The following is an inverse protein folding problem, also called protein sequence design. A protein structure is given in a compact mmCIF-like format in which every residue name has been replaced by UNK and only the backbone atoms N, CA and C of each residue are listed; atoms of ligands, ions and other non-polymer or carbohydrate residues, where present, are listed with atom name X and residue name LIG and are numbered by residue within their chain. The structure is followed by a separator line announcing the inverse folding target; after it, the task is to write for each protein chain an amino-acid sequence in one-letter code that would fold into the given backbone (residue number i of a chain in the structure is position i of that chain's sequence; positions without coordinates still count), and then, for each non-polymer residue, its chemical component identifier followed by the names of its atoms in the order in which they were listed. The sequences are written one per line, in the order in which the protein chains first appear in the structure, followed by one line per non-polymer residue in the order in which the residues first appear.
data_IF_806656628946
#
_entry.id   IF_806656628946
#
_cell.length_a   1.000
_cell.length_b   1.000
_cell.length_c   1.000
_cell.angle_alpha   90.00
_cell.angle_beta   90.00
_cell.angle_gamma   90.00
#
_symmetry.space_group_name_H-M   'P 1'
#
loop_
_entity.id
_entity.type
_entity.pdbx_description
1 polymer ?
#
# COMPACT_ATOMS: atom_id res chain seq x y z
N UNK A 1 -22.72 -23.79 12.66
CA UNK A 1 -22.66 -24.01 11.61
C UNK A 1 -23.52 -24.64 10.84
N UNK A 2 -24.21 -24.01 10.01
CA UNK A 2 -25.72 -24.34 9.09
C UNK A 2 -25.27 -24.47 8.04
N UNK A 3 -25.77 -24.92 7.61
CA UNK A 3 -26.07 -25.32 5.66
C UNK A 3 -27.06 -25.80 5.09
N UNK A 4 -27.03 -24.66 4.13
CA UNK A 4 -28.45 -24.78 3.45
C UNK A 4 -28.36 -25.59 1.94
N UNK A 5 -29.02 -26.53 1.75
CA UNK A 5 -29.40 -27.56 0.31
C UNK A 5 -30.19 -27.05 -0.42
N UNK A 6 -29.69 -27.32 -1.91
CA UNK A 6 -30.63 -27.13 -2.95
C UNK A 6 -31.90 -27.86 -2.77
N UNK A 7 -33.42 -27.81 -2.70
CA UNK A 7 -34.38 -28.38 -2.52
C UNK A 7 -34.58 -29.16 -3.99
N UNK A 8 -34.36 -28.64 -4.87
CA UNK A 8 -34.27 -29.14 -6.40
C UNK A 8 -33.35 -30.21 -7.04
N UNK A 9 -32.04 -30.32 -6.00
CA UNK A 9 -31.05 -31.33 -5.87
C UNK A 9 -31.13 -32.07 -5.35
N UNK A 10 -31.79 -31.73 -3.80
CA UNK A 10 -32.58 -32.80 -2.85
C UNK A 10 -33.28 -33.76 -3.37
N UNK A 11 -34.62 -33.33 -4.13
CA UNK A 11 -35.57 -34.08 -5.02
C UNK A 11 -34.76 -34.91 -6.13
N UNK A 12 -33.32 -34.77 -6.71
CA UNK A 12 -33.03 -35.70 -7.67
C UNK A 12 -31.85 -36.33 -6.67
N UNK A 13 -31.61 -36.45 -5.80
CA UNK A 13 -31.10 -37.73 -4.98
C UNK A 13 -29.51 -36.87 -4.83
N UNK A 14 -29.57 -35.61 -4.95
CA UNK A 14 -27.37 -35.24 -4.79
C UNK A 14 -27.98 -33.78 -4.11
N UNK A 15 -26.94 -34.35 -2.89
CA UNK A 15 -27.37 -33.01 -2.06
C UNK A 15 -25.99 -31.98 -2.39
N UNK A 16 -26.57 -30.59 -2.60
CA UNK A 16 -25.71 -29.95 -3.25
C UNK A 16 -25.66 -28.59 -1.68
N UNK A 17 -24.60 -27.99 -1.58
CA UNK A 17 -24.62 -27.30 -0.29
C UNK A 17 -24.40 -25.93 -1.04
N UNK A 18 -25.83 -25.24 -0.95
CA UNK A 18 -25.42 -23.95 -2.08
C UNK A 18 -24.93 -23.23 -1.02
N UNK A 19 -24.89 -22.87 0.35
CA UNK A 19 -24.85 -21.87 1.49
C UNK A 19 -23.97 -22.51 2.78
N UNK A 20 -22.59 -21.71 2.63
CA UNK A 20 -21.90 -22.61 4.03
C UNK A 20 -22.15 -21.40 5.05
N UNK A 21 -22.59 -21.15 6.07
CA UNK A 21 -22.38 -20.14 7.24
C UNK A 21 -22.07 -20.75 8.37
N UNK A 22 -20.67 -19.74 8.69
CA UNK A 22 -20.56 -20.25 9.91
C UNK A 22 -20.16 -19.14 10.65
N UNK A 23 -20.91 -18.77 12.34
CA UNK A 23 -21.33 -18.37 13.00
C UNK A 23 -20.08 -18.54 13.88
N UNK A 24 -18.96 -17.51 14.10
CA UNK A 24 -17.59 -17.58 15.38
C UNK A 24 -17.12 -18.74 15.25
N UNK A 25 -16.28 -19.49 14.01
CA UNK A 25 -16.09 -20.33 13.77
C UNK A 25 -14.03 -19.92 14.34
N UNK A 26 -13.58 -20.44 14.54
CA UNK A 26 -11.95 -20.47 14.98
C UNK A 26 -11.32 -21.82 14.04
N UNK A 27 -10.39 -20.82 13.19
CA UNK A 27 -9.63 -21.31 12.12
C UNK A 27 -8.22 -21.36 12.71
N UNK A 28 -7.45 -22.74 12.43
CA UNK A 28 -6.63 -22.67 12.76
C UNK A 28 -5.92 -23.20 11.38
N UNK A 29 -4.31 -22.22 11.25
CA UNK A 29 -3.41 -22.12 9.97
C UNK A 29 -1.84 -22.49 10.46
N UNK A 30 -1.53 -23.53 10.44
CA UNK A 30 -0.40 -24.09 10.89
C UNK A 30 0.81 -24.04 9.43
N UNK A 31 1.47 -23.37 9.53
CA UNK A 31 2.54 -23.86 8.38
C UNK A 31 4.28 -24.78 9.20
N UNK A 32 4.34 -26.09 8.30
CA UNK A 32 5.22 -26.49 9.35
C UNK A 32 6.96 -25.93 8.80
N UNK A 33 7.71 -26.52 9.25
CA UNK A 33 9.04 -26.01 9.29
C UNK A 33 9.31 -26.18 7.82
N UNK A 34 8.63 -27.00 7.24
CA UNK A 34 9.00 -26.89 5.73
C UNK A 34 8.56 -26.49 4.32
N UNK A 35 7.23 -25.13 5.32
CA UNK A 35 6.87 -23.73 4.58
C UNK A 35 5.51 -24.72 4.49
N UNK A 36 5.33 -25.54 4.26
CA UNK A 36 3.85 -26.15 3.85
C UNK A 36 2.45 -25.84 5.07
N UNK A 37 1.33 -25.04 4.26
CA UNK A 37 0.38 -24.89 5.62
C UNK A 37 -0.71 -26.18 5.29
N UNK A 38 -1.17 -26.41 6.59
CA UNK A 38 -2.34 -27.56 6.79
C UNK A 38 -3.83 -26.37 6.02
N UNK A 39 -3.34 -25.91 5.19
CA UNK A 39 -5.38 -25.46 4.37
C UNK A 39 -4.24 -25.96 3.17
N UNK A 40 -3.11 -26.44 2.34
CA UNK A 40 -2.81 -26.52 1.28
C UNK A 40 -3.47 -28.17 0.53
N UNK A 41 -3.81 -28.92 2.39
CA UNK A 41 -4.07 -30.10 2.32
C UNK A 41 -6.06 -30.07 1.93
N UNK A 42 -6.44 -29.20 1.59
CA UNK A 42 -8.11 -29.05 1.40
C UNK A 42 -8.06 -29.05 0.11
N UNK A 43 -7.18 -28.48 -0.87
CA UNK A 43 -7.31 -28.22 -2.09
C UNK A 43 -5.98 -29.49 -3.03
N UNK A 44 -5.35 -30.26 -2.42
CA UNK A 44 -5.55 -31.23 -2.46
C UNK A 44 -6.35 -32.52 -3.23
N UNK A 45 -6.95 -32.29 -4.66
CA UNK A 45 -7.43 -33.55 -4.54
C UNK A 45 -6.81 -35.01 -4.04
N UNK A 46 -7.96 -35.86 -3.48
CA UNK A 46 -7.55 -37.59 -3.05
C UNK A 46 -6.82 -37.85 -4.38
N UNK A 47 -5.67 -38.60 -4.61
CA UNK A 47 -5.06 -39.45 -5.53
C UNK A 47 -5.93 -40.28 -5.57
N UNK A 48 -6.80 -40.15 -6.33
CA UNK A 48 -8.19 -41.51 -6.83
C UNK A 48 -7.10 -41.91 -8.27
N UNK A 49 -6.86 -43.27 -8.54
CA UNK A 49 -6.24 -43.42 -9.34
C UNK A 49 -7.20 -43.86 -10.69
N UNK A 50 -7.35 -43.33 -11.82
CA UNK A 50 -7.38 -43.42 -13.54
C UNK A 50 -9.17 -43.64 -13.68
N UNK A 51 -9.62 -43.50 -15.09
CA UNK A 51 -8.52 -42.17 -16.50
C UNK A 51 -10.11 -41.50 -16.69
N UNK A 52 -9.83 -40.42 -17.53
CA UNK A 52 -10.66 -39.13 -17.52
C UNK A 52 -11.44 -39.59 -18.91
N UNK A 53 -12.98 -38.99 -18.36
CA UNK A 53 -14.09 -38.79 -19.68
C UNK A 53 -14.77 -37.86 -19.35
N UNK A 54 -14.79 -36.97 -20.61
CA UNK A 54 -15.60 -35.92 -20.71
C UNK A 54 -15.90 -34.75 -20.11
N UNK A 55 -15.11 -33.83 -20.20
CA UNK A 55 -15.33 -32.14 -20.30
C UNK A 55 -17.03 -31.91 -19.09
N UNK A 56 -17.01 -31.38 -17.92
CA UNK A 56 -17.47 -30.33 -17.40
C UNK A 56 -16.81 -29.30 -16.55
N UNK A 57 -16.64 -28.31 -16.94
CA UNK A 57 -16.23 -27.55 -15.40
C UNK A 57 -16.65 -27.37 -13.93
N UNK A 58 -16.07 -28.03 -13.66
CA UNK A 58 -16.21 -28.26 -11.90
C UNK A 58 -16.66 -27.02 -11.64
N UNK A 59 -18.24 -26.93 -11.41
CA UNK A 59 -18.52 -25.54 -11.08
C UNK A 59 -18.84 -25.86 -9.04
N UNK A 60 -18.06 -24.86 -8.19
CA UNK A 60 -17.63 -24.84 -6.77
C UNK A 60 -18.87 -25.42 -6.38
N UNK A 61 -18.94 -26.58 -5.41
CA UNK A 61 -20.04 -27.41 -4.82
C UNK A 61 -21.10 -26.34 -3.67
N UNK A 62 -19.97 -24.96 -3.51
CA UNK A 62 -21.34 -23.98 -2.60
C UNK A 62 -20.89 -22.86 -3.57
N UNK A 63 -21.58 -22.02 -3.31
CA UNK A 63 -21.42 -21.06 -4.07
C UNK A 63 -21.39 -19.49 -3.31
N UNK A 64 -22.23 -19.46 -1.90
CA UNK A 64 -22.51 -18.60 -1.01
C UNK A 64 -21.93 -18.69 0.44
N UNK A 65 -20.55 -18.01 0.73
CA UNK A 65 -19.50 -18.63 2.03
C UNK A 65 -20.16 -17.17 2.59
N UNK A 66 -20.71 -17.48 3.82
CA UNK A 66 -20.83 -16.27 5.06
C UNK A 66 -19.70 -16.56 6.20
N UNK A 67 -18.97 -16.22 6.20
CA UNK A 67 -18.21 -16.29 7.92
C UNK A 67 -18.80 -14.54 9.09
N UNK A 68 -18.99 -15.00 9.89
CA UNK A 68 -19.56 -13.49 10.94
C UNK A 68 -18.35 -14.01 11.88
N UNK A 69 -17.86 -13.03 12.42
CA UNK A 69 -17.09 -13.05 13.86
C UNK A 69 -16.08 -14.14 14.09
N UNK A 70 -15.48 -14.13 12.94
CA UNK A 70 -14.83 -15.43 12.67
C UNK A 70 -13.17 -14.96 13.59
N UNK A 71 -12.16 -16.10 14.12
CA UNK A 71 -11.15 -16.06 14.76
C UNK A 71 -10.25 -16.89 13.92
N UNK A 72 -8.73 -16.37 13.42
CA UNK A 72 -8.21 -17.09 12.61
C UNK A 72 -6.63 -17.25 13.59
N UNK A 73 -5.97 -18.12 13.98
CA UNK A 73 -5.08 -18.31 14.83
C UNK A 73 -3.71 -18.96 13.69
N UNK A 74 -3.10 -18.34 13.40
CA UNK A 74 -1.92 -18.49 12.73
C UNK A 74 -0.81 -18.58 13.48
N UNK A 75 -0.46 -20.03 12.98
CA UNK A 75 1.18 -20.13 13.59
C UNK A 75 2.06 -20.74 12.54
N UNK A 76 3.43 -20.13 13.06
CA UNK A 76 4.98 -20.18 12.36
C UNK A 76 5.76 -20.92 13.05
N UNK A 77 6.63 -21.58 12.57
CA UNK A 77 8.19 -21.89 13.22
C UNK A 77 8.32 -20.73 13.33
N UNK A 78 8.82 -20.34 15.29
CA UNK A 78 9.75 -19.65 15.51
C UNK A 78 9.04 -17.86 15.63
N UNK A 79 8.11 -17.80 15.34
CA UNK A 79 6.71 -17.03 15.71
C UNK A 79 5.81 -16.41 16.19
N UNK A 80 5.65 -15.94 16.84
CA UNK A 80 4.48 -15.74 17.60
C UNK A 80 3.26 -15.79 17.28
N UNK A 81 2.58 -16.62 17.34
CA UNK A 81 1.13 -17.04 16.96
C UNK A 81 0.34 -15.77 17.01
N UNK A 82 -0.35 -15.32 15.63
CA UNK A 82 -1.00 -14.10 14.88
C UNK A 82 -2.38 -14.37 15.64
N UNK A 83 -2.95 -14.05 16.16
CA UNK A 83 -4.47 -14.39 16.49
C UNK A 83 -5.20 -12.63 15.40
N UNK A 84 -6.37 -13.48 14.23
CA UNK A 84 -6.79 -12.20 13.58
C UNK A 84 -8.45 -12.58 14.38
N UNK A 85 -9.03 -11.41 14.58
CA UNK A 85 -10.38 -11.78 14.70
C UNK A 85 -11.45 -10.66 14.24
N UNK A 86 -12.69 -10.98 14.70
CA UNK A 86 -13.73 -10.42 14.28
C UNK A 86 -13.76 -10.55 12.72
N UNK A 87 -13.46 -11.81 12.04
CA UNK A 87 -13.43 -12.01 10.74
C UNK A 87 -14.85 -12.40 10.17
N UNK A 88 -14.69 -11.37 9.20
CA UNK A 88 -16.10 -11.18 8.18
C UNK A 88 -15.79 -11.29 7.13
N UNK A 89 -16.42 -12.61 6.79
CA UNK A 89 -16.24 -12.83 5.20
C UNK A 89 -17.93 -13.57 4.42
N UNK A 90 -17.91 -12.34 3.30
CA UNK A 90 -19.28 -13.05 2.21
C UNK A 90 -18.63 -13.14 1.25
N UNK A 91 -18.95 -14.03 0.34
CA UNK A 91 -18.83 -14.57 -0.88
C UNK A 91 -20.51 -15.05 -1.64
N UNK A 92 -20.54 -14.46 -2.59
CA UNK A 92 -22.29 -14.79 -3.41
C UNK A 92 -21.82 -15.02 -5.01
N UNK A 93 -22.22 -16.35 -5.12
CA UNK A 93 -22.72 -16.97 -6.26
C UNK A 93 -21.58 -16.64 -6.61
N UNK A 94 -20.02 -17.76 -6.15
CA UNK A 94 -18.76 -18.18 -6.41
C UNK A 94 -18.85 -18.69 -8.03
N UNK A 95 -18.26 -18.20 -8.64
CA UNK A 95 -18.18 -18.55 -10.02
C UNK A 95 -16.28 -18.55 -10.32
N UNK A 96 -15.86 -19.75 -11.19
CA UNK A 96 -14.90 -19.81 -11.97
C UNK A 96 -14.44 -19.10 -13.20
N UNK A 97 -15.63 -18.87 -13.60
CA UNK A 97 -15.54 -18.26 -14.72
C UNK A 97 -16.24 -16.74 -15.34
N UNK A 98 -16.69 -15.91 -14.06
CA UNK A 98 -17.55 -14.88 -13.83
C UNK A 98 -17.00 -14.26 -12.60
N UNK A 99 -16.62 -12.99 -12.87
CA UNK A 99 -16.57 -12.12 -11.36
C UNK A 99 -17.12 -12.13 -10.40
N UNK A 100 -17.46 -12.41 -9.03
CA UNK A 100 -18.52 -12.38 -8.26
C UNK A 100 -18.30 -11.59 -7.37
N UNK A 101 -19.39 -11.26 -6.52
CA UNK A 101 -18.83 -9.99 -5.05
C UNK A 101 -18.57 -10.81 -3.80
N UNK A 102 -16.98 -10.34 -3.20
CA UNK A 102 -16.67 -10.55 -1.89
C UNK A 102 -16.72 -9.38 -1.44
N UNK A 103 -16.89 -9.86 0.25
CA UNK A 103 -16.91 -8.84 0.83
C UNK A 103 -15.72 -9.27 2.10
N UNK A 104 -14.60 -9.03 2.91
CA UNK A 104 -14.14 -9.33 3.82
C UNK A 104 -13.72 -8.31 4.71
N UNK A 105 -13.55 -8.71 5.73
CA UNK A 105 -13.19 -7.84 7.00
C UNK A 105 -12.37 -7.89 8.13
N UNK A 106 -11.30 -7.32 9.01
CA UNK A 106 -10.50 -8.22 9.48
C UNK A 106 -9.98 -7.00 10.45
N UNK A 107 -9.98 -7.49 12.04
CA UNK A 107 -9.88 -6.76 12.68
C UNK A 107 -8.16 -7.40 13.00
N UNK A 108 -7.24 -6.48 13.62
CA UNK A 108 -5.45 -7.03 13.94
C UNK A 108 -5.44 -6.34 15.54
N UNK A 109 -6.03 -5.65 15.55
CA UNK A 109 -6.13 -5.43 17.15
C UNK A 109 -7.81 -4.47 17.42
N UNK A 110 -7.89 -4.25 18.47
CA UNK A 110 -9.25 -3.59 18.90
C UNK A 110 -9.65 -2.31 18.63
N UNK A 111 -8.99 -1.25 17.87
CA UNK A 111 -9.17 -0.54 17.18
C UNK A 111 -8.24 -0.54 15.56
N UNK A 112 -8.18 -1.22 15.13
CA UNK A 112 -6.82 -1.70 13.79
C UNK A 112 -7.48 -2.68 12.77
N UNK A 113 -9.04 -2.16 11.93
CA UNK A 113 -9.47 -3.01 11.08
C UNK A 113 -8.99 -2.55 9.70
N UNK A 114 -9.21 -4.07 8.92
CA UNK A 114 -8.98 -3.70 7.36
C UNK A 114 -10.34 -4.38 6.53
N UNK A 115 -11.28 -3.77 5.87
CA UNK A 115 -11.87 -3.99 5.37
C UNK A 115 -11.87 -4.09 3.53
N UNK A 116 -12.64 -4.61 3.11
CA UNK A 116 -13.12 -4.22 1.55
C UNK A 116 -14.45 -5.25 1.06
N UNK A 117 -14.71 -4.40 0.48
CA UNK A 117 -15.76 -5.06 -0.80
C UNK A 117 -15.65 -4.47 -2.38
N UNK A 118 -15.79 -5.71 -2.59
CA UNK A 118 -15.54 -5.49 -4.26
C UNK A 118 -16.56 -7.44 -4.89
N UNK A 119 -15.08 -7.46 -6.55
CA UNK A 119 -15.77 -8.67 -7.27
C UNK A 119 -14.12 -8.66 -7.41
N UNK A 120 -14.34 -10.24 -7.17
CA UNK A 120 -13.20 -11.24 -7.47
C UNK A 120 -13.70 -11.94 -8.46
N UNK A 121 -12.59 -11.68 -9.27
CA UNK A 121 -12.58 -13.07 -10.77
C UNK A 121 -12.20 -12.85 -11.98
N UNK A 122 -12.28 -13.15 -12.97
CA UNK A 122 -13.06 -14.96 -12.90
C UNK A 122 -11.46 -15.42 -12.29
N UNK A 123 -11.79 -16.63 -11.55
CA UNK A 123 -11.04 -17.28 -10.86
C UNK A 123 -9.55 -18.25 -11.32
N UNK A 124 -8.48 -17.78 -11.22
CA UNK A 124 -7.26 -18.06 -11.97
C UNK A 124 -6.92 -19.63 -10.53
N UNK A 125 -7.31 -20.68 -11.11
CA UNK A 125 -7.19 -21.87 -9.75
C UNK A 125 -5.72 -22.52 -10.01
N UNK A 126 -5.10 -22.25 -10.99
CA UNK A 126 -3.50 -22.87 -11.44
C UNK A 126 -2.29 -21.39 -10.94
N UNK A 127 -3.02 -20.22 -10.75
CA UNK A 127 -2.25 -19.21 -10.13
C UNK A 127 -3.29 -18.12 -9.55
N UNK A 128 -4.18 -18.65 -8.10
CA UNK A 128 -4.86 -17.69 -7.37
C UNK A 128 -4.44 -16.26 -7.04
N UNK A 129 -3.45 -16.21 -7.15
CA UNK A 129 -2.97 -14.52 -6.45
C UNK A 129 -2.79 -13.73 -7.93
N UNK A 130 -3.06 -13.89 -9.14
CA UNK A 130 -3.25 -13.61 -10.42
C UNK A 130 -4.72 -13.40 -11.00
N UNK A 131 -5.68 -13.89 -10.11
CA UNK A 131 -6.88 -13.50 -9.97
C UNK A 131 -7.57 -12.04 -9.72
N UNK A 132 -8.14 -11.64 -11.09
CA UNK A 132 -8.60 -10.39 -11.36
C UNK A 132 -9.53 -9.66 -9.57
N UNK A 133 -9.40 -8.41 -8.81
CA UNK A 133 -9.57 -8.31 -8.39
C UNK A 133 -10.31 -6.58 -8.78
N UNK A 134 -11.30 -6.31 -8.38
CA UNK A 134 -11.82 -4.97 -8.41
C UNK A 134 -12.64 -4.41 -7.26
N UNK A 135 -12.13 -3.66 -5.71
CA UNK A 135 -12.77 -3.13 -5.18
C UNK A 135 -12.31 -1.66 -4.29
N UNK A 136 -13.09 -1.51 -2.83
CA UNK A 136 -12.28 -0.77 -2.45
C UNK A 136 -11.94 -0.90 -1.25
N UNK A 137 -10.52 -0.88 -0.78
CA UNK A 137 -9.95 -1.28 0.40
C UNK A 137 -10.08 -0.17 1.35
N UNK A 138 -10.35 -0.40 2.55
CA UNK A 138 -10.71 0.66 3.81
C UNK A 138 -9.67 0.16 4.84
N UNK A 139 -9.46 1.09 5.30
CA UNK A 139 -8.07 0.74 6.63
C UNK A 139 -8.76 1.91 7.87
N UNK A 140 -8.43 1.07 8.68
CA UNK A 140 -9.01 1.91 9.90
C UNK A 140 -8.14 1.70 11.47
N UNK A 141 -6.87 2.62 11.38
CA UNK A 141 -5.48 2.67 12.39
C UNK A 141 -4.92 1.44 12.08
N UNK A 142 -4.88 1.32 11.03
CA UNK A 142 -4.03 0.20 10.11
C UNK A 142 -2.62 0.27 10.45
N UNK A 143 -1.87 -0.81 11.42
CA UNK A 143 -0.26 -0.43 11.51
C UNK A 143 0.58 -1.42 10.65
N UNK A 144 1.58 -1.38 9.53
CA UNK A 144 1.89 -2.33 8.59
C UNK A 144 2.81 -3.58 9.35
N UNK A 145 3.71 -3.33 10.21
CA UNK A 145 4.08 -4.39 11.14
C UNK A 145 3.05 -5.23 11.89
N UNK A 146 1.75 -5.14 11.96
CA UNK A 146 1.10 -6.33 11.92
C UNK A 146 0.92 -7.21 10.80
N UNK A 147 1.23 -7.23 9.66
CA UNK A 147 1.30 -8.29 8.56
C UNK A 147 2.75 -8.81 9.00
N UNK A 148 3.40 -8.38 9.57
CA UNK A 148 4.88 -9.39 10.02
C UNK A 148 4.95 -10.54 10.50
N UNK A 149 3.94 -11.19 10.67
CA UNK A 149 3.43 -12.84 11.17
C UNK A 149 2.73 -13.11 9.79
N UNK A 150 2.76 -12.74 8.75
CA UNK A 150 1.96 -12.96 7.44
C UNK A 150 3.35 -13.17 6.07
N UNK A 151 3.74 -11.77 6.40
CA UNK A 151 4.82 -11.15 5.42
C UNK A 151 6.07 -10.95 5.64
N UNK A 152 7.42 -11.38 5.10
CA UNK A 152 7.92 -10.40 5.26
C UNK A 152 7.72 -8.73 4.93
N UNK A 153 8.13 -7.75 5.67
CA UNK A 153 7.43 -6.40 5.99
C UNK A 153 8.74 -5.62 5.42
N UNK A 154 8.95 -4.58 4.64
CA UNK A 154 9.98 -3.92 4.36
C UNK A 154 10.01 -3.04 5.37
N UNK A 155 11.42 -2.97 6.14
CA UNK A 155 11.86 -1.93 7.31
C UNK A 155 11.26 -0.24 7.50
N UNK A 156 10.81 -0.24 6.09
CA UNK A 156 10.54 1.07 5.58
C UNK A 156 8.99 1.20 5.82
N UNK A 157 8.10 0.48 5.61
CA UNK A 157 7.06 0.57 6.06
C UNK A 157 6.43 -0.07 7.46
N UNK A 158 7.35 -0.83 7.95
CA UNK A 158 7.38 -1.03 9.34
C UNK A 158 7.53 0.16 10.30
N UNK A 159 7.98 1.13 10.03
CA UNK A 159 8.26 2.27 10.67
C UNK A 159 7.15 3.19 10.30
N UNK A 160 6.27 3.04 9.57
CA UNK A 160 4.99 4.04 9.17
C UNK A 160 3.93 3.64 10.21
N UNK A 161 3.60 4.83 11.01
CA UNK A 161 2.37 4.84 11.71
C UNK A 161 1.02 4.28 11.54
N UNK A 162 0.24 4.28 12.40
CA UNK A 162 -1.00 4.03 11.70
C UNK A 162 -1.46 4.62 10.63
N UNK A 163 -2.35 3.93 9.99
CA UNK A 163 -3.12 4.61 9.21
C UNK A 163 -4.82 4.00 8.66
N UNK A 164 -5.34 4.85 8.30
CA UNK A 164 -6.79 5.42 8.02
C UNK A 164 -6.80 6.37 6.92
N UNK A 165 -7.76 5.08 6.16
CA UNK A 165 -8.29 6.11 4.71
C UNK A 165 -9.14 5.00 3.31
N UNK A 166 -9.03 5.35 2.69
CA UNK A 166 -9.37 3.83 1.32
C UNK A 166 -8.95 4.20 0.19
N UNK A 167 -8.77 3.00 -0.39
CA UNK A 167 -7.78 3.06 -1.63
C UNK A 167 -8.92 2.03 -2.44
N UNK A 168 -9.16 2.47 -3.78
CA UNK A 168 -10.24 1.91 -4.95
C UNK A 168 -8.78 0.86 -5.84
N UNK A 169 -9.03 0.00 -5.22
CA UNK A 169 -8.01 -0.93 -6.25
C UNK A 169 -8.27 -1.80 -7.10
N UNK A 170 -7.98 -1.91 -8.60
CA UNK A 170 -8.09 -3.06 -9.19
C UNK A 170 -6.93 -3.77 -9.86
N UNK A 171 -6.69 -4.94 -9.55
CA UNK A 171 -5.65 -6.03 -10.20
C UNK A 171 -6.11 -6.84 -11.05
N UNK A 172 -5.31 -6.54 -12.64
CA UNK A 172 -5.76 -7.45 -13.53
C UNK A 172 -4.68 -8.34 -14.09
N UNK A 173 -4.68 -9.08 -14.76
CA UNK A 173 -3.48 -9.70 -15.67
C UNK A 173 -2.23 -8.98 -16.06
N UNK A 174 -2.24 -7.75 -16.43
CA UNK A 174 -1.18 -6.90 -16.93
C UNK A 174 -1.36 -5.34 -15.99
N UNK A 175 -2.14 -4.93 -15.29
CA UNK A 175 -1.48 -3.65 -14.52
C UNK A 175 -2.52 -4.01 -13.10
N UNK A 176 -1.98 -3.44 -12.17
CA UNK A 176 -2.58 -3.02 -10.69
C UNK A 176 -2.75 -1.21 -10.88
N UNK A 177 -3.81 -0.88 -10.46
CA UNK A 177 -4.31 0.33 -10.30
C UNK A 177 -4.53 0.72 -9.03
N UNK A 178 -4.33 1.37 -8.10
CA UNK A 178 -4.67 1.88 -6.44
C UNK A 178 -4.87 3.21 -7.08
N UNK A 179 -5.56 3.77 -6.29
CA UNK A 179 -6.37 5.25 -6.06
C UNK A 179 -7.28 5.24 -4.92
N UNK A 180 -6.78 6.57 -4.05
CA UNK A 180 -7.22 7.30 -3.08
C UNK A 180 -6.62 7.99 -2.30
N UNK A 181 -7.36 8.07 -0.70
CA UNK A 181 -6.51 8.57 0.21
C UNK A 181 -6.05 8.06 1.48
N UNK A 182 -5.37 7.84 1.71
CA UNK A 182 -4.51 7.57 3.15
C UNK A 182 -4.25 8.86 3.86
N UNK A 183 -4.21 8.34 5.24
CA UNK A 183 -3.67 9.48 6.10
C UNK A 183 -2.89 8.76 7.03
N UNK A 184 -1.57 8.74 6.99
CA UNK A 184 -0.87 8.64 8.49
C UNK A 184 -1.22 9.34 9.94
N UNK A 185 -1.73 8.49 10.98
CA UNK A 185 -1.87 9.19 11.75
C UNK A 185 -0.57 9.64 12.96
N UNK A 186 -1.07 11.11 13.23
CA UNK A 186 -0.12 11.57 14.45
C UNK A 186 -0.14 11.04 15.78
N UNK A 187 0.21 11.96 16.76
CA UNK A 187 -0.14 11.83 17.88
C UNK A 187 -1.55 12.32 18.02
N UNK A 188 -1.55 13.96 17.41
CA UNK A 188 -2.71 14.69 17.54
C UNK A 188 -2.83 14.78 15.53
N UNK A 189 -4.59 15.07 15.54
CA UNK A 189 -4.97 15.20 14.01
C UNK A 189 -4.21 16.40 13.44
N UNK A 190 -3.83 17.42 14.12
CA UNK A 190 -3.11 18.59 13.61
C UNK A 190 -1.63 17.88 12.74
N UNK A 191 -1.25 16.38 13.12
CA UNK A 191 -0.01 15.87 12.99
C UNK A 191 -0.69 14.63 12.35
N UNK A 192 -1.47 14.98 11.61
CA UNK A 192 -1.36 13.52 11.00
C UNK A 192 -0.98 13.89 9.24
N UNK A 193 -0.72 13.12 8.60
CA UNK A 193 -0.12 13.29 7.27
C UNK A 193 -0.78 12.33 6.05
N UNK A 194 -1.65 13.64 5.44
CA UNK A 194 -2.57 13.17 4.10
C UNK A 194 -1.77 13.18 2.72
N UNK A 195 -2.09 11.49 2.08
CA UNK A 195 -1.55 11.04 1.19
C UNK A 195 -3.02 10.82 -0.28
N UNK A 196 -2.68 11.39 -1.12
CA UNK A 196 -3.47 11.21 -2.13
C UNK A 196 -2.61 10.48 -3.19
N UNK A 197 -3.03 8.98 -3.75
CA UNK A 197 -2.63 8.03 -4.65
C UNK A 197 -3.45 7.86 -6.04
N UNK A 198 -2.75 7.93 -7.06
CA UNK A 198 -3.01 7.48 -7.92
C UNK A 198 -2.28 6.71 -8.99
N UNK A 199 -1.99 5.49 -8.67
CA UNK A 199 -1.15 4.87 -9.14
C UNK A 199 -1.10 3.83 -10.13
N UNK A 200 -0.14 3.64 -10.99
CA UNK A 200 -0.40 1.79 -11.77
C UNK A 200 0.43 1.07 -11.54
N UNK A 201 1.07 -0.36 -11.95
CA UNK A 201 2.08 -0.77 -11.30
C UNK A 201 1.89 -2.07 -12.46
N UNK A 202 2.61 -2.64 -13.07
CA UNK A 202 2.52 -3.80 -13.33
C UNK A 202 2.73 -4.78 -12.20
N UNK A 203 1.46 -6.45 -12.78
CA UNK A 203 1.87 -7.49 -11.82
C UNK A 203 3.12 -7.89 -10.97
N UNK A 204 3.82 -7.54 -11.77
CA UNK A 204 5.59 -7.94 -11.42
C UNK A 204 6.19 -6.96 -10.23
N UNK A 205 5.46 -5.95 -9.64
CA UNK A 205 5.60 -4.87 -9.06
C UNK A 205 7.02 -4.03 -9.54
N UNK A 206 7.85 -4.14 -10.84
CA UNK A 206 8.85 -3.75 -11.11
C UNK A 206 9.01 -2.15 -11.07
N UNK A 207 7.67 -1.75 -11.51
CA UNK A 207 7.80 -0.23 -12.35
C UNK A 207 6.56 0.27 -11.06
N UNK A 208 6.67 1.82 -10.71
CA UNK A 208 5.66 2.52 -10.17
C UNK A 208 5.12 3.45 -11.46
N UNK A 209 4.11 3.53 -11.79
CA UNK A 209 3.77 4.64 -12.75
C UNK A 209 2.64 5.77 -11.98
N UNK A 210 3.24 6.79 -11.38
CA UNK A 210 2.04 7.71 -10.61
C UNK A 210 1.79 9.21 -11.48
N UNK A 211 0.26 8.98 -11.56
CA UNK A 211 -0.43 9.53 -12.34
C UNK A 211 -0.40 11.50 -11.80
N UNK A 212 -0.70 10.97 -10.41
CA UNK A 212 -0.74 12.14 -9.21
C UNK A 212 -0.74 11.89 -7.70
N UNK A 213 -0.02 11.86 -7.34
CA UNK A 213 0.29 11.56 -6.01
C UNK A 213 0.69 13.11 -4.95
N UNK A 214 -0.50 13.43 -4.44
CA UNK A 214 -0.78 14.65 -3.36
C UNK A 214 0.30 14.03 -1.64
N UNK A 215 1.06 14.65 -1.22
CA UNK A 215 1.44 14.61 -0.14
C UNK A 215 0.80 15.94 0.69
N UNK A 216 0.39 15.76 1.87
CA UNK A 216 -0.07 17.09 2.91
C UNK A 216 0.29 16.81 4.34
N UNK A 217 1.08 17.60 5.18
CA UNK A 217 1.03 18.02 5.87
C UNK A 217 1.29 19.21 6.82
N UNK A 218 0.60 19.42 7.77
CA UNK A 218 0.39 20.71 7.98
C UNK A 218 -0.18 22.19 7.23
N UNK A 219 0.80 22.53 6.99
CA UNK A 219 0.33 23.78 5.17
C UNK A 219 1.07 23.57 4.10
N UNK A 220 1.91 22.40 4.31
CA UNK A 220 2.58 22.03 3.14
C UNK A 220 1.81 21.06 2.05
N UNK A 221 1.52 21.26 0.72
CA UNK A 221 1.11 20.35 0.01
C UNK A 221 2.03 20.24 -0.90
N UNK A 222 2.59 19.21 -1.46
CA UNK A 222 3.41 18.40 -2.71
C UNK A 222 2.72 18.11 -3.67
N UNK A 223 2.86 17.96 -4.57
CA UNK A 223 2.13 16.92 -5.83
C UNK A 223 3.23 16.89 -6.12
N UNK A 224 3.04 14.98 -6.90
CA UNK A 224 4.20 14.66 -7.31
C UNK A 224 3.84 13.97 -8.41
N UNK A 225 4.42 13.14 -9.35
CA UNK A 225 3.96 12.79 -11.06
C UNK A 225 4.92 12.27 -11.59
N UNK A 226 4.86 10.73 -12.15
CA UNK A 226 6.07 9.96 -12.87
C UNK A 226 6.17 8.95 -12.74
N UNK A 227 7.59 8.14 -12.96
CA UNK A 227 7.79 6.41 -12.63
C UNK A 227 8.93 6.74 -11.67
N UNK A 228 8.56 5.01 -11.30
CA UNK A 228 9.95 4.61 -10.41
C UNK A 228 9.77 3.15 -10.56
N UNK A 229 11.28 2.85 -11.55
CA UNK A 229 12.08 1.64 -11.35
C UNK A 229 12.33 0.92 -9.80
N UNK A 230 11.53 -0.11 -9.48
CA UNK A 230 11.79 -1.01 -7.94
C UNK A 230 12.68 -2.19 -8.67
N UNK A 231 13.08 -2.20 -10.02
CA UNK A 231 14.31 -3.60 -10.29
C UNK A 231 15.50 -3.07 -10.87
N UNK A 232 16.54 -3.23 -10.81
CA UNK A 232 17.64 -3.14 -11.83
C UNK A 232 17.80 -2.94 -13.46
N UNK A 233 18.02 -2.48 -14.20
CA UNK A 233 18.22 -0.98 -13.71
C UNK A 233 17.11 0.00 -12.66
N UNK A 234 17.77 0.18 -11.47
CA UNK A 234 16.67 1.61 -10.68
C UNK A 234 16.85 2.79 -11.74
N UNK A 235 16.04 3.01 -11.67
CA UNK A 235 15.47 4.77 -12.55
C UNK A 235 14.18 5.46 -11.81
N UNK A 236 14.53 6.43 -11.57
CA UNK A 236 13.19 7.49 -10.89
C UNK A 236 13.53 8.67 -12.25
N UNK A 237 12.11 9.05 -12.37
CA UNK A 237 11.82 10.79 -13.49
C UNK A 237 10.80 10.55 -12.52
N UNK A 238 10.61 12.03 -11.88
CA UNK A 238 9.58 12.65 -10.76
C UNK A 238 9.28 13.84 -11.50
N UNK A 239 8.65 14.43 -11.69
CA UNK A 239 7.76 15.63 -11.82
C UNK A 239 7.36 16.06 -9.94
N UNK A 240 7.64 17.37 -9.41
CA UNK A 240 7.64 17.83 -8.04
C UNK A 240 7.24 18.85 -8.23
N UNK A 241 5.62 19.62 -7.52
CA UNK A 241 5.50 21.23 -7.65
C UNK A 241 4.95 21.27 -6.09
N UNK A 242 5.15 22.36 -5.83
CA UNK A 242 4.68 22.75 -4.30
C UNK A 242 4.00 24.66 -4.59
N UNK A 243 2.99 25.30 -3.41
CA UNK A 243 3.42 26.30 -3.53
C UNK A 243 2.82 27.09 -2.32
N UNK A 244 3.14 27.96 -1.83
CA UNK A 244 3.82 28.48 -0.62
C UNK A 244 4.15 27.44 0.56
N UNK A 245 4.47 26.48 0.44
CA UNK A 245 4.24 25.47 1.52
C UNK A 245 5.62 25.83 2.49
N UNK A 246 5.02 25.88 3.90
CA UNK A 246 6.09 26.00 5.00
C UNK A 246 7.54 25.18 5.23
N UNK A 247 8.64 25.28 5.14
CA UNK A 247 10.02 24.94 4.98
C UNK A 247 10.07 23.97 6.28
N UNK A 248 9.36 24.45 7.09
CA UNK A 248 9.40 23.13 8.32
C UNK A 248 8.51 22.15 8.21
N UNK A 249 7.06 22.16 7.84
CA UNK A 249 6.35 21.02 7.31
C UNK A 249 7.07 20.37 6.12
N UNK A 250 7.95 20.94 5.16
CA UNK A 250 8.36 19.73 4.14
C UNK A 250 9.56 19.07 4.51
N UNK A 251 10.17 19.23 6.00
CA UNK A 251 11.17 18.75 6.58
C UNK A 251 11.16 17.50 7.03
N UNK A 252 9.36 18.15 7.96
CA UNK A 252 8.65 16.77 8.58
C UNK A 252 8.23 15.47 7.68
N UNK A 253 7.74 15.51 6.11
CA UNK A 253 7.43 14.73 5.54
C UNK A 253 8.45 13.75 5.09
N UNK A 254 9.34 13.52 4.71
CA UNK A 254 10.22 12.33 4.53
C UNK A 254 10.82 11.48 5.75
N UNK A 255 10.48 12.18 6.84
CA UNK A 255 10.73 11.53 8.54
C UNK A 255 9.58 10.67 8.51
N UNK A 256 8.30 11.30 8.49
CA UNK A 256 6.69 10.66 8.36
C UNK A 256 6.70 9.24 7.89
N UNK A 257 6.92 9.77 6.53
CA UNK A 257 7.48 8.65 5.73
C UNK A 257 8.03 7.59 5.95
N UNK A 258 9.05 7.24 7.24
CA UNK A 258 9.87 6.09 7.98
C UNK A 258 11.15 6.54 6.92
N UNK A 259 11.54 7.64 5.97
CA UNK A 259 12.95 7.93 5.81
C UNK A 259 13.50 9.13 6.04
N UNK A 260 14.89 8.82 6.81
CA UNK A 260 15.94 9.44 8.03
C UNK A 260 16.25 10.41 6.96
N UNK A 261 16.67 11.82 7.07
CA UNK A 261 17.26 12.62 6.44
C UNK A 261 18.78 12.84 6.41
N UNK A 262 19.96 11.78 5.81
CA UNK A 262 20.96 12.08 6.06
C UNK A 262 21.76 13.81 6.37
N UNK A 263 21.36 14.79 5.98
CA UNK A 263 21.94 15.64 7.13
C UNK A 263 20.63 16.11 7.25
N UNK A 264 20.80 16.98 8.70
CA UNK A 264 19.87 17.89 9.12
C UNK A 264 19.99 19.17 8.71
N UNK A 265 19.71 20.09 7.76
CA UNK A 265 19.94 21.56 7.55
C UNK A 265 20.20 22.46 8.76
N UNK A 266 20.86 23.34 8.85
CA UNK A 266 20.17 24.25 10.19
C UNK A 266 18.49 24.69 10.16
N UNK A 267 18.45 25.10 11.34
CA UNK A 267 16.63 25.61 11.51
C UNK A 267 16.82 26.49 10.81
N UNK A 268 15.54 26.37 9.54
CA UNK A 268 15.22 27.10 8.77
C UNK A 268 13.95 27.28 8.22
N UNK A 269 13.07 28.18 8.49
CA UNK A 269 12.05 28.63 8.44
C UNK A 269 11.42 29.82 7.14
N UNK A 270 10.47 29.61 6.52
CA UNK A 270 9.84 30.09 5.38
C UNK A 270 9.04 29.26 4.38
N UNK A 271 8.75 29.67 3.50
CA UNK A 271 7.34 29.54 2.53
C UNK A 271 8.20 28.94 1.21
N UNK A 272 8.00 27.88 0.53
CA UNK A 272 8.74 27.28 -0.77
C UNK A 272 7.25 27.03 -1.87
N UNK A 273 8.16 27.68 -3.07
CA UNK A 273 6.77 27.43 -4.20
C UNK A 273 8.20 26.99 -5.20
N UNK A 274 7.36 25.50 -5.60
CA UNK A 274 8.60 25.21 -6.21
C UNK A 274 7.84 24.07 -7.64
N UNK A 275 8.87 23.92 -8.88
CA UNK A 275 8.25 23.20 -9.44
C UNK A 275 10.06 22.62 -10.54
N UNK A 276 9.79 20.73 -9.62
CA UNK A 276 11.12 20.63 -9.68
C UNK A 276 11.02 19.08 -11.22
N UNK A 277 12.37 18.70 -11.07
CA UNK A 277 12.33 17.70 -12.21
C UNK A 277 13.54 16.49 -11.04
N UNK A 278 13.54 15.38 -11.09
CA UNK A 278 14.05 14.72 -10.51
C UNK A 278 14.26 13.73 -11.30
N UNK A 279 15.59 13.77 -11.58
CA UNK A 279 15.72 12.35 -12.70
C UNK A 279 17.16 11.69 -12.07
N UNK A 280 17.31 9.94 -12.22
CA UNK A 280 18.34 9.28 -12.25
C UNK A 280 18.41 8.01 -11.86
N UNK A 281 18.89 7.60 -10.75
CA UNK A 281 18.77 6.58 -9.73
C UNK A 281 18.51 6.77 -8.57
N UNK A 282 17.76 6.16 -7.05
CA UNK A 282 17.91 6.51 -6.11
C UNK A 282 19.11 6.91 -5.38
N UNK A 283 20.30 6.52 -5.75
CA UNK A 283 21.82 6.70 -4.88
C UNK A 283 22.23 7.73 -5.57
N UNK A 284 22.34 7.88 -7.23
CA UNK A 284 22.28 9.40 -8.09
C UNK A 284 21.56 9.85 -8.80
N UNK A 285 20.48 10.60 -7.86
CA UNK A 285 19.61 12.01 -8.31
C UNK A 285 20.07 13.33 -8.89
N UNK A 286 19.54 13.82 -10.28
CA UNK A 286 20.26 15.60 -10.55
C UNK A 286 18.17 15.92 -10.12
N UNK A 287 18.24 17.12 -10.04
CA UNK A 287 17.33 17.98 -9.56
C UNK A 287 17.68 19.38 -10.73
N UNK A 288 16.65 19.39 -11.74
CA UNK A 288 16.14 20.36 -12.35
C UNK A 288 14.93 21.58 -12.21
N UNK A 289 15.14 22.88 -12.41
CA UNK A 289 13.72 23.30 -12.32
C UNK A 289 13.74 24.72 -11.29
N UNK A 290 12.98 25.06 -10.56
CA UNK A 290 12.71 26.24 -10.20
C UNK A 290 12.37 26.12 -9.25
N UNK A 291 12.81 27.07 -7.83
CA UNK A 291 12.57 27.02 -6.80
C UNK A 291 11.94 28.64 -6.14
N UNK A 292 11.47 28.71 -5.15
CA UNK A 292 11.19 30.47 -4.43
C UNK A 292 11.03 30.28 -3.12
N UNK A 293 11.82 30.98 -2.40
CA UNK A 293 11.89 30.99 -0.83
C UNK A 293 11.34 32.02 -0.61
N UNK A 294 10.38 32.28 0.20
CA UNK A 294 9.81 33.17 0.68
C UNK A 294 10.07 33.69 2.05
N UNK A 295 10.26 34.57 2.66
CA UNK A 295 10.45 34.78 3.95
C UNK A 295 11.57 33.84 4.73
N UNK A 296 12.73 33.64 4.06
CA UNK A 296 13.46 32.99 4.70
C UNK A 296 14.34 33.21 5.52
N UNK A 297 14.48 32.53 6.94
CA UNK A 297 15.00 33.16 7.81
C UNK A 297 15.97 31.82 8.89
N UNK A 298 17.15 31.51 8.45
CA UNK A 298 18.10 30.60 8.75
C UNK A 298 19.07 31.16 9.93
N UNK A 299 19.34 30.38 11.05
CA UNK A 299 20.32 30.33 11.76
C UNK A 299 21.32 29.35 11.91
N UNK A 300 22.65 29.56 10.74
CA UNK A 300 23.58 28.76 10.70
C UNK A 300 24.56 28.70 11.86
N UNK A 301 25.14 27.47 12.08
CA UNK A 301 26.12 27.02 13.30
C UNK A 301 27.11 27.88 13.39
N UNK A 302 27.21 28.53 14.24
CA UNK A 302 28.60 29.73 14.91
C UNK A 302 27.96 30.64 14.41
N UNK A 303 26.41 31.22 13.86
CA UNK A 303 26.55 32.51 13.49
C UNK A 303 25.57 33.45 14.82
N UNK A 304 25.74 34.61 15.46
CA UNK A 304 25.42 34.69 15.89
C UNK A 304 24.07 35.78 15.82
N UNK A 305 23.90 35.80 14.76
CA UNK A 305 22.74 36.44 14.14
C UNK A 305 21.45 35.22 13.14
N UNK A 306 20.39 35.61 12.68
CA UNK A 306 19.50 35.09 12.23
C UNK A 306 19.53 35.88 10.81
N UNK A 307 20.01 34.91 9.96
CA UNK A 307 20.09 35.44 8.28
C UNK A 307 18.95 35.38 7.97
N UNK A 308 18.38 36.34 7.11
CA UNK A 308 16.82 36.77 6.76
C UNK A 308 16.72 37.40 5.32
N UNK A 309 16.00 37.03 4.81
CA UNK A 309 15.92 37.11 3.31
C UNK A 309 14.57 37.49 2.86
N UNK A 310 13.47 38.36 2.43
CA UNK A 310 12.42 37.73 2.17
C UNK A 310 12.14 37.19 0.64
N UNK A 311 12.88 37.49 -0.06
CA UNK A 311 12.68 36.04 -1.89
C UNK A 311 13.86 35.84 -1.80
N UNK A 312 14.28 34.88 -1.97
CA UNK A 312 15.17 33.49 -2.69
C UNK A 312 14.51 32.56 -3.53
N UNK A 313 15.27 33.22 -5.25
CA UNK A 313 14.50 32.56 -6.19
C UNK A 313 15.74 31.38 -6.74
N UNK A 314 15.96 30.11 -6.83
CA UNK A 314 16.48 29.64 -7.04
C UNK A 314 16.47 28.80 -8.64
N UNK A 315 17.14 28.94 -9.29
CA UNK A 315 17.38 27.85 -10.71
C UNK A 315 18.34 26.58 -10.22
N UNK A 316 17.32 25.13 -10.47
CA UNK A 316 18.57 24.21 -10.70
C UNK A 316 18.42 23.46 -11.94
N UNK A 317 19.79 23.31 -12.39
CA UNK A 317 20.25 22.75 -13.77
C UNK A 317 21.72 21.65 -13.24
N UNK A 318 21.31 20.73 -13.55
CA UNK A 318 22.21 19.15 -13.07
C UNK A 318 23.28 19.63 -13.10
N UNK A 319 24.07 21.15 -13.90
CA UNK A 319 25.62 20.96 -13.88
C UNK A 319 25.51 22.43 -13.25
N UNK A 320 24.90 23.12 -12.42
CA UNK A 320 25.02 24.60 -12.15
C UNK A 320 23.49 25.03 -11.15
N UNK A 321 23.88 25.44 -9.64
CA UNK A 321 22.57 25.84 -9.02
C UNK A 321 23.03 27.68 -9.33
N UNK A 322 21.62 28.24 -9.41
CA UNK A 322 22.32 29.53 -9.29
C UNK A 322 20.70 30.57 -8.46
N UNK A 323 21.10 30.90 -7.52
CA UNK A 323 20.55 31.52 -6.47
C UNK A 323 20.35 32.80 -7.17
N UNK A 324 19.23 34.07 -6.67
CA UNK A 324 19.62 35.37 -6.28
C UNK A 324 19.03 35.70 -5.40
N UNK A 325 19.09 36.68 -4.92
CA UNK A 325 20.23 37.82 -5.20
C UNK A 325 21.57 37.18 -5.54
N UNK A 326 22.20 35.84 -4.37
CA UNK A 326 23.54 35.64 -4.78
C UNK A 326 23.93 34.52 -5.54
N UNK A 327 25.46 34.55 -6.10
CA UNK A 327 25.64 33.20 -6.61
C UNK A 327 26.08 32.22 -5.62
N UNK A 328 25.72 30.91 -5.90
CA UNK A 328 26.26 30.19 -5.11
C UNK A 328 26.73 29.48 -5.67
N UNK A 329 28.05 28.52 -5.56
CA UNK A 329 28.62 27.41 -6.28
C UNK A 329 29.22 26.72 -5.81
N UNK A 330 29.00 25.50 -6.23
CA UNK A 330 29.13 24.40 -5.32
C UNK A 330 30.80 24.27 -5.42
N UNK A 331 31.83 23.94 -4.40
CA UNK A 331 32.74 23.88 -4.71
C UNK A 331 33.08 22.39 -5.08
N UNK A 332 34.28 22.79 -5.79
CA UNK A 332 34.76 21.03 -6.63
C UNK A 332 35.22 20.42 -5.72
N UNK A 333 34.54 19.21 -5.00
CA UNK A 333 35.17 18.01 -4.40
C UNK A 333 34.34 17.35 -3.19
N UNK A 334 32.75 17.27 -3.62
CA UNK A 334 32.62 16.54 -2.48
C UNK A 334 31.45 15.16 -3.57
N UNK A 335 32.06 14.35 -3.98
CA UNK A 335 31.37 12.96 -4.75
C UNK A 335 30.97 12.27 -3.04
#
# INVERSE_FOLDING_TARGET
MQFEFSLWALLRGKAQVQALELVQPTVNLRQNPDGEWNAATLAAAPEEEEPPSAEAPAASPVRNWRIEDGTILIERPDQPTLRLTGVELAATDISTTEPFPVRLAVSFAEQSRISTDGRLGPLDLSAPARTPFQGELRLEQFRPDALSSLITVPPELARLGAMSGTLKLRSGREEIAAQGKITLLGSEEEDDLSLQLDVKLPPDLRRVEASETIVEYGEARVRAQGSVELAPPYALNLALTTSEAELGALRQVPLRLGYPLPVSPPAATGRVTSDLKLEGTPEEWVASGKAKVTRLAVKPEGFPETLRTDSLELTLDPERITAAPFNLSLAPGVV
#
